data_IF_838596292253
#
_entry.id   IF_838596292253
#
_cell.length_a   1.000
_cell.length_b   1.000
_cell.length_c   1.000
_cell.angle_alpha   90.00
_cell.angle_beta   90.00
_cell.angle_gamma   90.00
#
_symmetry.space_group_name_H-M   'P 1'
#
loop_
_entity.id
_entity.type
_entity.pdbx_description
1 polymer ?
#
# COMPACT_ATOMS: atom_id res chain seq x y z
N UNK A 1 4.87 10.14 -5.14
CA UNK A 1 4.57 8.75 -4.50
C UNK A 1 6.13 7.80 -4.77
N UNK A 2 6.86 8.87 -5.75
CA UNK A 2 8.28 8.29 -5.89
C UNK A 2 9.13 8.70 -4.54
N UNK A 3 8.77 9.23 -3.32
CA UNK A 3 9.23 10.38 -2.10
C UNK A 3 8.90 9.21 -1.15
N UNK A 4 7.79 8.79 -1.28
CA UNK A 4 7.40 6.96 -0.40
C UNK A 4 7.72 5.84 -0.73
N UNK A 5 7.95 5.94 -2.15
CA UNK A 5 8.94 4.28 -2.25
C UNK A 5 10.41 4.52 -1.58
N UNK A 6 11.02 6.12 -1.90
CA UNK A 6 12.05 5.79 -1.22
C UNK A 6 12.91 5.35 0.56
N UNK A 7 11.76 5.92 1.04
CA UNK A 7 11.39 5.91 2.39
C UNK A 7 10.80 4.80 2.88
N UNK A 8 10.25 4.06 1.96
CA UNK A 8 9.40 2.50 2.45
C UNK A 8 10.37 1.83 2.97
N UNK A 9 9.83 0.93 4.18
CA UNK A 9 10.90 -0.01 4.56
C UNK A 9 9.58 -1.38 4.36
N UNK A 10 10.47 -2.10 4.25
CA UNK A 10 10.00 -3.67 4.00
C UNK A 10 10.43 -5.01 4.58
N UNK A 11 9.53 -5.24 5.28
CA UNK A 11 9.52 -6.85 6.41
C UNK A 11 8.83 -7.83 5.81
N UNK A 12 9.85 -8.73 5.43
CA UNK A 12 10.07 -10.16 4.70
C UNK A 12 9.96 -9.92 3.37
N UNK A 13 9.98 -8.85 2.86
CA UNK A 13 10.18 -8.60 1.31
C UNK A 13 11.49 -7.65 1.31
N UNK A 14 12.50 -8.05 0.52
CA UNK A 14 13.40 -6.99 -0.37
C UNK A 14 12.77 -6.35 -1.43
N UNK A 15 13.62 -4.86 -1.61
CA UNK A 15 13.20 -4.07 -2.70
C UNK A 15 13.08 -4.71 -3.93
N UNK A 16 13.95 -5.52 -4.33
CA UNK A 16 13.81 -6.22 -5.57
C UNK A 16 13.19 -7.73 -5.40
N UNK A 17 12.36 -7.16 -4.95
CA UNK A 17 11.25 -8.97 -4.58
C UNK A 17 10.42 -8.54 -5.98
N UNK A 18 9.36 -9.37 -6.73
CA UNK A 18 8.63 -8.99 -7.60
C UNK A 18 6.95 -8.06 -7.34
N UNK A 19 6.85 -8.60 -6.23
CA UNK A 19 5.65 -8.23 -5.89
C UNK A 19 5.81 -6.68 -5.15
N UNK A 20 6.88 -6.62 -5.04
CA UNK A 20 7.58 -4.71 -4.27
C UNK A 20 7.56 -4.07 -6.11
N UNK A 21 8.24 -4.66 -6.73
CA UNK A 21 8.65 -3.92 -8.31
C UNK A 21 7.12 -3.90 -8.86
N UNK A 22 6.64 -4.82 -8.59
CA UNK A 22 4.73 -4.73 -9.41
C UNK A 22 3.64 -3.72 -8.52
N UNK A 23 3.79 -3.89 -7.13
CA UNK A 23 3.37 -2.67 -6.37
C UNK A 23 3.74 -1.29 -6.66
N UNK A 24 5.11 -1.02 -6.58
CA UNK A 24 5.35 0.37 -7.57
C UNK A 24 5.30 0.72 -8.38
N UNK A 25 5.51 0.02 -9.44
CA UNK A 25 4.99 -0.17 -10.74
C UNK A 25 3.54 0.32 -10.75
N UNK A 26 2.54 -0.04 -10.20
CA UNK A 26 1.01 0.25 -9.98
C UNK A 26 0.64 1.22 -9.52
N UNK A 27 1.31 1.48 -8.53
CA UNK A 27 1.21 2.42 -7.86
C UNK A 27 1.30 3.95 -8.26
N UNK A 28 2.49 4.18 -8.78
CA UNK A 28 3.23 5.28 -9.35
C UNK A 28 2.35 5.20 -11.02
N UNK A 29 1.75 4.39 -11.81
CA UNK A 29 1.15 4.48 -12.55
C UNK A 29 -0.59 5.04 -12.09
N UNK A 30 -0.74 5.13 -11.33
CA UNK A 30 -2.06 5.50 -10.42
C UNK A 30 -3.17 6.74 -10.36
N UNK A 31 -4.11 7.32 -10.55
CA UNK A 31 -4.50 8.39 -10.75
C UNK A 31 -4.29 9.01 -9.47
N UNK A 32 -4.54 10.80 -9.29
CA UNK A 32 -3.86 11.24 -8.13
C UNK A 32 -4.96 10.97 -7.24
N UNK A 33 -5.97 10.98 -7.65
CA UNK A 33 -7.29 9.96 -6.60
C UNK A 33 -7.09 9.00 -5.75
N UNK A 34 -6.62 7.68 -6.91
CA UNK A 34 -5.94 6.61 -6.25
C UNK A 34 -4.83 6.72 -5.45
N UNK A 35 -4.03 7.55 -5.14
CA UNK A 35 -2.67 7.61 -4.91
C UNK A 35 -2.57 8.13 -3.44
N UNK A 36 -3.80 8.86 -3.49
CA UNK A 36 -4.50 9.90 -2.11
C UNK A 36 -5.54 8.22 -1.29
N UNK A 37 -6.00 7.91 -1.83
CA UNK A 37 -6.86 6.36 -1.15
C UNK A 37 -6.44 5.89 -0.89
N UNK A 38 -4.84 5.25 -1.63
CA UNK A 38 -4.00 4.57 -0.67
C UNK A 38 -3.05 5.15 0.55
N UNK A 39 -2.72 6.48 0.13
CA UNK A 39 -2.15 6.63 1.30
C UNK A 39 -3.41 6.77 2.48
N UNK A 40 -4.33 7.07 2.27
CA UNK A 40 -5.52 6.97 3.55
C UNK A 40 -5.56 5.62 3.80
N UNK A 41 -5.89 4.68 3.13
CA UNK A 41 -5.99 2.98 3.72
C UNK A 41 -4.92 3.17 4.49
N UNK A 42 -3.34 3.57 4.08
CA UNK A 42 -2.13 2.69 4.50
C UNK A 42 -1.93 3.86 6.40
N UNK A 43 -2.64 5.11 5.94
CA UNK A 43 -2.13 5.71 7.45
C UNK A 43 -3.34 6.35 7.75
N UNK A 44 -4.42 6.48 7.66
CA UNK A 44 -5.79 6.32 8.03
C UNK A 44 -6.07 8.19 7.68
N UNK A 45 -4.88 9.13 7.21
CA UNK A 45 -5.14 10.40 6.48
C UNK A 45 -4.62 10.70 5.01
N UNK A 46 -5.65 10.99 4.75
CA UNK A 46 -4.70 12.04 3.05
C UNK A 46 -3.94 12.77 3.58
N UNK A 47 -3.58 13.97 4.44
CA UNK A 47 -2.74 14.17 4.92
C UNK A 47 -1.19 14.17 5.11
N UNK A 48 0.00 14.54 4.12
CA UNK A 48 1.51 14.32 4.21
C UNK A 48 1.58 15.19 5.28
N UNK A 49 2.91 14.99 6.36
CA UNK A 49 3.37 15.09 7.51
C UNK A 49 4.15 16.41 6.64
N UNK A 50 4.74 17.72 7.64
CA UNK A 50 4.93 19.05 7.61
C UNK A 50 6.31 18.91 7.07
N UNK A 51 7.19 17.56 7.51
CA UNK A 51 8.21 17.02 7.09
C UNK A 51 8.23 16.16 5.75
N UNK A 52 7.27 16.30 5.26
CA UNK A 52 6.94 15.61 3.90
C UNK A 52 6.41 13.78 3.81
N UNK A 53 6.42 13.20 2.45
CA UNK A 53 6.16 11.60 2.39
C UNK A 53 7.42 11.03 3.04
N UNK A 54 8.83 11.51 3.34
CA UNK A 54 9.57 10.46 4.10
C UNK A 54 9.53 10.15 5.71
N UNK A 55 8.88 11.42 6.45
CA UNK A 55 8.45 11.02 7.47
C UNK A 55 7.08 10.40 7.94
N UNK A 56 6.38 9.92 6.58
CA UNK A 56 5.15 9.01 7.14
C UNK A 56 5.83 7.33 7.69
N UNK A 57 6.99 7.41 7.52
CA UNK A 57 7.17 5.48 8.44
C UNK A 57 6.80 5.09 7.75
N UNK A 58 6.70 4.57 6.34
CA UNK A 58 5.72 3.94 5.70
C UNK A 58 5.78 2.57 5.54
N UNK A 59 5.14 1.78 5.87
CA UNK A 59 5.74 -0.08 6.04
C UNK A 59 5.38 -1.08 5.01
N UNK A 60 6.07 -1.56 4.31
CA UNK A 60 5.51 -2.66 3.79
C UNK A 60 5.71 -4.38 3.94
N UNK A 61 5.12 -4.62 4.99
CA UNK A 61 4.95 -6.45 5.31
C UNK A 61 4.35 -7.41 4.68
N UNK A 62 5.19 -8.73 4.37
CA UNK A 62 4.90 -9.43 3.74
C UNK A 62 3.98 -10.27 4.39
N UNK A 63 2.84 -10.52 4.04
CA UNK A 63 1.74 -11.55 4.60
C UNK A 63 2.33 -12.88 4.47
N UNK A 64 1.93 -13.63 5.50
CA UNK A 64 1.76 -15.13 5.09
C UNK A 64 0.36 -15.58 4.52
N UNK A 65 -0.26 -15.02 4.34
CA UNK A 65 -1.94 -15.20 3.25
C UNK A 65 -1.50 -15.72 2.08
N UNK A 66 -2.27 -16.83 1.59
CA UNK A 66 -2.71 -16.90 0.33
C UNK A 66 -2.83 -15.85 -0.69
N UNK A 67 -2.49 -15.55 -1.98
CA UNK A 67 -2.40 -14.63 -3.03
C UNK A 67 -4.07 -14.28 -3.39
N UNK A 68 -4.95 -15.08 -2.75
CA UNK A 68 -6.33 -14.85 -3.20
C UNK A 68 -6.78 -13.80 -2.19
N UNK A 69 -6.08 -13.20 -1.18
CA UNK A 69 -6.65 -12.57 -0.07
C UNK A 69 -6.04 -10.87 -0.27
N UNK A 70 -7.36 -9.94 -0.16
CA UNK A 70 -6.97 -8.58 -0.13
C UNK A 70 -5.62 -8.26 0.76
N UNK A 71 -5.03 -7.21 0.08
CA UNK A 71 -4.44 -6.18 1.45
C UNK A 71 -4.59 -5.86 2.55
N UNK A 72 -4.25 -6.01 3.57
CA UNK A 72 -4.67 -5.60 4.80
C UNK A 72 -3.83 -4.33 5.53
N UNK A 73 -4.31 -3.24 6.08
CA UNK A 73 -3.71 -2.06 6.34
C UNK A 73 -3.33 -2.01 8.09
N UNK A 74 -2.43 -1.28 8.59
CA UNK A 74 -2.44 -0.85 10.17
C UNK A 74 -1.98 0.50 10.16
N UNK A 75 -3.13 1.01 9.90
CA UNK A 75 -3.00 2.39 9.82
C UNK A 75 -1.92 3.06 10.94
N UNK A 76 -2.53 2.95 12.36
CA UNK A 76 -1.85 2.97 13.50
C UNK A 76 0.02 3.10 13.52
N UNK A 77 0.27 2.40 12.44
CA UNK A 77 1.60 1.83 12.25
C UNK A 77 2.47 2.24 10.27
N UNK A 78 1.45 3.25 9.53
CA UNK A 78 1.47 3.75 8.65
C UNK A 78 1.97 2.32 7.77
N UNK A 79 1.44 1.09 7.96
CA UNK A 79 2.00 -0.62 7.52
C UNK A 79 0.98 -0.84 6.79
N UNK A 80 1.74 -1.43 5.43
CA UNK A 80 0.74 -2.17 4.40
C UNK A 80 0.96 -3.85 4.23
N UNK A 81 0.20 -4.90 4.65
CA UNK A 81 0.64 -5.96 4.84
C UNK A 81 0.11 -7.01 3.33
N UNK A 82 0.90 -7.35 2.76
CA UNK A 82 0.86 -7.39 0.87
C UNK A 82 0.75 -8.95 0.79
N UNK A 83 -0.09 -9.58 0.39
CA UNK A 83 0.18 -11.13 0.18
C UNK A 83 1.41 -10.84 -1.30
N UNK A 84 1.95 -12.16 -1.24
CA UNK A 84 2.81 -12.54 -2.38
C UNK A 84 2.24 -12.61 -3.57
N UNK A 85 1.65 -11.47 -4.18
CA UNK A 85 1.12 -11.86 -5.70
C UNK A 85 1.80 -11.84 -7.01
N UNK A 86 2.16 -12.90 -7.34
CA UNK A 86 2.31 -13.64 -8.55
C UNK A 86 2.38 -12.81 -9.78
N UNK A 87 1.53 -11.83 -10.10
CA UNK A 87 1.04 -11.42 -11.64
C UNK A 87 0.25 -9.78 -11.06
N UNK A 88 0.81 -8.98 -11.49
CA UNK A 88 1.01 -7.52 -11.58
C UNK A 88 -0.84 -6.79 -11.51
N UNK A 89 -1.25 -7.84 -13.03
CA UNK A 89 -2.85 -7.80 -12.72
C UNK A 89 -3.95 -7.78 -11.30
N UNK A 90 -3.31 -8.87 -10.47
CA UNK A 90 -4.11 -9.44 -9.57
C UNK A 90 -3.94 -8.49 -8.74
N UNK A 91 -2.22 -8.13 -7.91
CA UNK A 91 -1.68 -6.87 -7.20
C UNK A 91 -2.94 -6.03 -7.65
N UNK A 92 -2.47 -5.43 -8.87
CA UNK A 92 -3.64 -3.99 -9.22
C UNK A 92 -4.50 -4.08 -8.71
N UNK A 93 -5.59 -5.30 -9.21
CA UNK A 93 -7.28 -5.50 -9.24
C UNK A 93 -7.61 -5.69 -7.23
N UNK A 94 -6.48 -6.50 -6.62
CA UNK A 94 -6.87 -6.65 -5.35
C UNK A 94 -6.35 -5.24 -4.37
N UNK A 95 -5.41 -4.40 -5.00
CA UNK A 95 -4.84 -3.64 -4.04
C UNK A 95 -6.18 -2.25 -4.44
N UNK A 96 -6.68 -2.08 -5.94
CA UNK A 96 -7.67 -1.38 -5.74
C UNK A 96 -9.30 -1.75 -5.11
N UNK A 97 -9.33 -3.16 -4.84
CA UNK A 97 -10.50 -3.86 -4.45
C UNK A 97 -10.10 -2.99 -2.57
N UNK A 98 -9.38 -3.39 -1.92
CA UNK A 98 -8.54 -3.13 -0.62
C UNK A 98 -9.08 -1.81 -0.51
N UNK A 99 -8.21 -0.67 -1.01
CA UNK A 99 -8.35 0.88 -0.94
C UNK A 99 -9.57 1.42 -1.46
N UNK A 100 -10.82 0.63 -1.95
CA UNK A 100 -12.42 1.30 -2.54
C UNK A 100 -13.03 1.31 -1.48
N UNK A 101 -12.63 -0.26 -0.71
CA UNK A 101 -13.83 -1.31 0.48
C UNK A 101 -13.32 -0.34 1.33
N UNK A 102 -12.06 -0.11 1.91
CA UNK A 102 -11.99 0.62 3.21
C UNK A 102 -12.26 1.58 4.19
N UNK A 103 -13.07 2.31 2.89
CA UNK A 103 -13.79 3.45 3.01
C UNK A 103 -15.79 2.83 3.11
N UNK A 104 -15.79 1.75 3.43
CA UNK A 104 -17.20 1.32 3.61
C UNK A 104 -17.31 0.39 4.99
N UNK A 105 -16.09 0.54 6.02
CA UNK A 105 -16.59 0.05 7.21
C UNK A 105 -16.66 1.20 7.97
N UNK A 106 -17.09 2.28 7.77
CA UNK A 106 -17.50 3.14 8.80
C UNK A 106 -19.07 3.11 8.57
N UNK A 107 -19.42 1.82 9.42
CA UNK A 107 -21.14 1.60 9.45
C UNK A 107 -21.44 2.57 10.98
N UNK A 108 -21.74 3.68 10.94
CA UNK A 108 -22.29 4.36 12.01
C UNK A 108 -23.27 3.85 12.46
#
# INVERSE_FOLDING_TARGET
>A
MSALQRSTQYEGYQKTDLTIRYFWDVVLGFSLDLQKKLLHFATGSDRVPVGGMADLNFKISKSETSTNWLPVAHTCFNQLCLPPYKNKKELKQKLIIGISNAEGFGLE
#
